data_IF_395605531047
#
_entry.id   IF_395605531047
#
_cell.length_a   1.000
_cell.length_b   1.000
_cell.length_c   1.000
_cell.angle_alpha   90.00
_cell.angle_beta   90.00
_cell.angle_gamma   90.00
#
_symmetry.space_group_name_H-M   'P 1'
#
loop_
_entity.id
_entity.type
_entity.pdbx_description
1 polymer ?
#
# COMPACT_ATOMS: atom_id res chain seq x y z
N UNK A 1 -1.25 -7.08 22.63
CA UNK A 1 0.00 -6.53 22.71
C UNK A 1 0.17 -4.89 22.87
N UNK A 2 0.11 -4.64 21.80
CA UNK A 2 -0.12 -2.71 21.65
C UNK A 2 -1.22 -2.06 22.44
N UNK A 3 -2.39 -2.96 22.51
CA UNK A 3 -3.45 -2.15 23.44
C UNK A 3 -3.38 -2.12 24.46
N UNK A 4 -2.68 -3.88 25.06
CA UNK A 4 -2.69 -3.34 26.26
C UNK A 4 -1.85 -2.79 26.72
N UNK A 5 -0.30 -2.87 26.19
CA UNK A 5 0.35 -1.33 26.67
C UNK A 5 -0.26 -0.08 26.73
N UNK A 6 -1.26 0.37 25.97
CA UNK A 6 -1.19 1.88 25.69
C UNK A 6 -2.55 2.10 26.80
N UNK A 7 -3.26 0.78 26.93
CA UNK A 7 -4.76 0.98 28.21
C UNK A 7 -4.01 0.72 29.57
N UNK A 8 -2.72 -0.05 30.05
CA UNK A 8 -1.86 0.59 30.98
C UNK A 8 -1.40 1.81 31.55
N UNK A 9 -1.40 3.11 30.06
CA UNK A 9 -1.11 4.52 30.54
C UNK A 9 -2.60 5.29 30.34
N UNK A 10 -3.93 4.08 30.35
CA UNK A 10 -4.90 4.86 30.28
C UNK A 10 -5.48 5.25 29.03
N UNK A 11 -4.85 5.27 27.88
CA UNK A 11 -4.74 5.31 26.43
C UNK A 11 -5.37 4.59 25.52
N UNK A 12 -6.09 4.67 24.48
CA UNK A 12 -6.61 3.78 23.66
C UNK A 12 -5.87 4.21 21.90
N UNK A 13 -5.47 3.32 21.24
CA UNK A 13 -4.76 3.28 19.92
C UNK A 13 -5.79 3.47 18.86
N UNK A 14 -5.41 4.23 17.76
CA UNK A 14 -5.85 3.75 16.19
C UNK A 14 -4.85 3.41 15.45
N UNK A 15 -5.34 2.55 14.48
CA UNK A 15 -4.22 1.82 13.76
C UNK A 15 -4.40 2.70 12.18
N UNK A 16 -3.31 2.79 11.41
CA UNK A 16 -3.40 3.45 10.27
C UNK A 16 -2.44 2.32 9.30
N UNK A 17 -3.32 2.18 8.31
CA UNK A 17 -1.93 1.77 6.86
C UNK A 17 -1.52 2.57 5.74
N UNK A 18 -0.32 2.22 5.34
CA UNK A 18 0.25 2.79 4.45
C UNK A 18 0.04 2.28 2.76
N UNK A 19 -0.21 2.48 1.97
CA UNK A 19 -0.08 1.62 0.88
C UNK A 19 -0.39 2.83 -0.40
N UNK A 20 0.20 2.28 -1.72
CA UNK A 20 -0.21 2.71 -2.73
C UNK A 20 -1.59 2.27 -3.27
N UNK A 21 -2.08 3.07 -4.25
CA UNK A 21 -3.39 2.52 -5.25
C UNK A 21 -3.09 3.03 -6.13
N UNK A 22 -3.29 1.86 -7.18
CA UNK A 22 -3.39 1.83 -8.87
C UNK A 22 -5.13 1.10 -8.95
N UNK A 23 -6.10 2.10 -8.84
CA UNK A 23 -7.11 1.80 -9.85
C UNK A 23 -7.10 2.24 -11.02
N UNK A 24 -8.34 1.13 -11.66
CA UNK A 24 -8.69 1.14 -13.14
C UNK A 24 -9.82 0.99 -13.39
N UNK A 25 -10.43 0.94 -14.19
CA UNK A 25 -11.87 0.53 -14.15
C UNK A 25 -12.14 -1.07 -14.69
N UNK A 26 -10.81 -1.81 -15.26
CA UNK A 26 -10.64 -3.18 -15.26
C UNK A 26 -9.54 -3.72 -14.05
N UNK A 27 -9.05 -4.90 -13.83
CA UNK A 27 -8.07 -5.22 -13.02
C UNK A 27 -7.04 -5.33 -13.90
N UNK A 28 -7.21 -5.76 -15.41
CA UNK A 28 -6.11 -6.09 -15.96
C UNK A 28 -5.60 -4.44 -16.65
N UNK A 29 -6.42 -3.70 -16.41
CA UNK A 29 -5.60 -2.31 -17.15
C UNK A 29 -5.44 -1.72 -15.81
N UNK A 30 -5.40 -2.04 -14.45
CA UNK A 30 -4.71 -1.66 -12.88
C UNK A 30 -3.36 -2.53 -13.49
N UNK A 31 -3.21 -4.08 -13.16
CA UNK A 31 -1.74 -4.83 -13.13
C UNK A 31 -1.23 -3.70 -14.16
N UNK A 32 -2.05 -3.42 -15.58
CA UNK A 32 -0.92 -3.26 -17.00
C UNK A 32 -0.66 -1.84 -16.39
N UNK A 33 -1.35 -0.87 -15.51
CA UNK A 33 -0.50 -0.13 -15.32
C UNK A 33 0.52 0.08 -14.23
N UNK A 34 0.81 -0.74 -13.30
CA UNK A 34 1.47 -1.41 -12.40
C UNK A 34 2.66 -1.37 -12.82
N UNK A 35 2.54 -2.94 -13.99
CA UNK A 35 3.83 -2.84 -14.55
C UNK A 35 4.36 -1.36 -15.61
N UNK A 36 3.74 -0.46 -15.98
CA UNK A 36 4.13 0.17 -16.70
C UNK A 36 4.89 1.29 -15.37
N UNK A 37 4.60 1.51 -14.32
CA UNK A 37 4.91 2.26 -13.62
C UNK A 37 6.50 1.61 -13.42
N UNK A 38 6.81 0.60 -13.53
CA UNK A 38 8.20 -0.45 -12.89
C UNK A 38 9.15 -0.42 -14.21
N UNK A 39 8.86 -0.44 -14.94
CA UNK A 39 8.67 -1.15 -16.90
C UNK A 39 10.41 -0.12 -17.01
N UNK A 40 10.57 1.46 -16.23
CA UNK A 40 11.72 2.08 -16.57
C UNK A 40 12.59 2.16 -15.50
N UNK A 41 12.36 1.42 -14.30
CA UNK A 41 12.91 0.95 -13.59
C UNK A 41 14.61 -0.28 -14.21
N UNK A 42 15.63 0.66 -13.80
CA UNK A 42 16.78 -0.54 -14.14
C UNK A 42 17.04 -1.00 -12.97
N UNK A 43 17.07 -2.67 -13.02
CA UNK A 43 17.34 -3.15 -11.92
C UNK A 43 18.10 -3.24 -11.09
N UNK A 44 19.69 -2.54 -11.63
CA UNK A 44 20.76 -1.92 -10.97
C UNK A 44 20.12 -0.89 -10.02
N UNK A 45 19.42 -0.20 -10.75
CA UNK A 45 18.90 0.96 -9.57
C UNK A 45 18.06 0.73 -8.63
N UNK A 46 17.56 0.31 -8.61
CA UNK A 46 16.51 -0.95 -7.93
C UNK A 46 16.97 -1.47 -6.89
N UNK A 47 18.70 -1.89 -7.57
CA UNK A 47 19.09 -2.43 -6.14
C UNK A 47 20.36 -1.64 -5.09
N UNK A 48 20.66 -0.42 -5.56
CA UNK A 48 21.02 0.38 -4.78
C UNK A 48 19.97 0.75 -3.68
N UNK A 49 18.83 1.79 -4.89
CA UNK A 49 17.98 1.98 -3.88
C UNK A 49 17.43 0.69 -3.03
N UNK A 50 17.60 -0.38 -2.69
CA UNK A 50 17.17 -1.47 -1.73
C UNK A 50 18.16 -1.46 -0.88
N UNK A 51 20.28 -1.13 -1.26
CA UNK A 51 20.58 -1.20 -0.09
C UNK A 51 20.32 0.08 1.20
N UNK A 52 19.97 1.27 0.35
CA UNK A 52 19.91 2.45 0.92
C UNK A 52 18.54 2.25 2.19
N UNK A 53 18.05 1.63 1.64
CA UNK A 53 16.86 1.13 2.53
C UNK A 53 16.68 -0.01 3.73
N UNK A 54 18.05 -0.87 3.42
CA UNK A 54 18.57 -1.52 4.36
C UNK A 54 19.17 -1.10 5.51
N UNK A 55 20.05 0.02 5.53
CA UNK A 55 20.57 0.74 6.39
C UNK A 55 19.89 1.13 7.37
N UNK A 56 18.94 1.34 7.47
CA UNK A 56 17.80 1.64 8.24
C UNK A 56 17.21 0.64 9.07
N UNK A 57 18.08 -0.21 10.09
CA UNK A 57 17.77 -1.44 10.93
C UNK A 57 16.48 -1.49 12.14
N UNK A 58 14.98 -1.51 11.10
CA UNK A 58 14.30 -0.90 11.83
C UNK A 58 13.11 -2.45 11.83
N UNK A 59 12.60 -2.58 12.90
CA UNK A 59 11.70 -4.02 13.01
C UNK A 59 10.91 -3.91 11.55
N UNK A 60 10.04 -2.67 10.85
CA UNK A 60 9.03 -2.57 10.05
C UNK A 60 10.12 -2.90 8.53
N UNK A 61 11.33 -2.51 8.30
CA UNK A 61 11.92 -2.34 7.58
C UNK A 61 12.31 -4.22 7.33
N UNK A 62 12.35 -4.39 7.84
CA UNK A 62 12.63 -6.25 8.08
C UNK A 62 11.49 -7.32 7.61
N UNK A 63 10.44 -6.30 8.08
CA UNK A 63 8.97 -7.03 7.82
C UNK A 63 8.68 -6.70 6.19
N UNK A 64 8.95 -5.87 5.95
CA UNK A 64 8.33 -5.09 4.56
C UNK A 64 9.77 -5.84 3.48
N UNK A 65 10.94 -6.27 4.20
CA UNK A 65 11.56 -7.06 3.50
C UNK A 65 10.97 -8.44 3.23
N UNK A 66 10.88 -8.95 4.45
CA UNK A 66 10.26 -10.43 4.21
C UNK A 66 8.86 -10.59 3.26
N UNK A 67 7.83 -9.33 3.48
CA UNK A 67 7.07 -9.58 3.03
C UNK A 67 7.11 -10.00 1.25
N UNK A 68 8.13 -8.85 0.93
CA UNK A 68 8.74 -9.08 -0.45
C UNK A 68 9.34 -10.22 -0.89
N UNK A 69 9.78 -10.97 -0.16
CA UNK A 69 10.76 -12.31 -0.27
C UNK A 69 9.42 -13.26 -0.47
N UNK A 70 8.51 -12.95 -0.17
CA UNK A 70 7.00 -14.39 -0.38
C UNK A 70 6.27 -13.86 -1.85
N UNK A 71 7.01 -12.97 -2.49
CA UNK A 71 5.68 -12.52 -3.22
C UNK A 71 5.86 -13.15 -4.76
N UNK A 72 5.63 -13.63 -5.60
CA UNK A 72 5.41 -14.43 -6.61
C UNK A 72 6.15 -13.60 -7.45
N UNK A 73 6.04 -14.36 -8.57
CA UNK A 73 7.01 -13.76 -10.16
C UNK A 73 6.37 -12.52 -10.66
N UNK A 74 5.07 -12.40 -10.60
CA UNK A 74 4.11 -11.28 -10.66
C UNK A 74 4.72 -9.92 -9.75
N UNK A 75 5.02 -10.15 -8.65
CA UNK A 75 5.38 -9.38 -7.32
C UNK A 75 4.26 -9.46 -6.66
N UNK A 76 2.96 -9.70 -6.60
CA UNK A 76 2.03 -9.87 -5.69
C UNK A 76 2.27 -11.08 -4.77
N UNK A 77 2.24 -10.51 -3.25
CA UNK A 77 2.37 -11.22 -2.16
C UNK A 77 1.24 -11.57 -1.52
N UNK A 78 -0.31 -11.20 -2.10
CA UNK A 78 -1.61 -12.07 -2.05
C UNK A 78 -2.11 -10.80 -3.31
N UNK A 79 -3.58 -11.67 -2.79
CA UNK A 79 -4.54 -10.80 -3.96
C UNK A 79 -4.66 -9.44 -3.99
N UNK A 80 -4.48 -8.89 -4.63
CA UNK A 80 -4.56 -7.21 -5.21
C UNK A 80 -3.60 -6.75 -4.17
N UNK A 81 -2.63 -7.04 -3.61
CA UNK A 81 -1.47 -6.43 -3.21
C UNK A 81 -0.13 -7.03 -3.84
N UNK A 82 0.35 -5.70 -4.38
CA UNK A 82 1.47 -5.45 -5.23
C UNK A 82 2.77 -4.94 -4.39
N UNK A 83 3.76 -5.90 -4.45
CA UNK A 83 4.93 -5.16 -3.61
C UNK A 83 5.86 -4.53 -4.40
N UNK A 84 5.92 -4.63 -6.35
CA UNK A 84 6.87 -4.07 -7.02
C UNK A 84 7.18 -2.84 -7.03
N UNK A 85 5.99 -2.09 -6.35
CA UNK A 85 6.41 -0.53 -6.33
C UNK A 85 7.61 -0.07 -5.40
N UNK A 86 8.11 -0.76 -4.65
CA UNK A 86 8.89 -0.75 -3.89
C UNK A 86 10.04 -0.89 -4.54
N UNK A 87 10.20 -1.42 -5.80
CA UNK A 87 11.35 -1.27 -6.22
C UNK A 87 11.81 0.03 -6.85
N UNK A 88 11.07 0.78 -7.16
CA UNK A 88 11.07 2.33 -7.42
C UNK A 88 11.42 3.21 -6.71
N UNK A 89 11.52 2.88 -4.76
CA UNK A 89 11.38 3.30 -3.95
C UNK A 89 11.26 3.36 -2.84
N UNK A 90 11.96 4.06 -1.87
CA UNK A 90 11.53 3.76 -0.43
C UNK A 90 10.58 4.81 0.19
N UNK A 91 9.72 3.94 1.00
CA UNK A 91 7.84 4.24 1.43
C UNK A 91 7.44 2.99 1.66
N UNK A 92 6.36 3.43 1.18
CA UNK A 92 5.15 2.40 0.57
C UNK A 92 5.53 1.16 0.26
N UNK A 93 6.04 -0.04 0.83
CA UNK A 93 6.83 -1.38 0.76
C UNK A 93 5.46 -1.83 -0.77
N UNK A 94 4.30 -1.65 -0.68
CA UNK A 94 3.01 -2.17 -1.50
C UNK A 94 2.27 -1.15 -1.71
N UNK A 95 1.20 -1.77 -3.10
CA UNK A 95 0.55 -1.15 -3.41
C UNK A 95 -0.99 -2.21 -3.56
N UNK A 96 -1.83 -1.55 -3.08
CA UNK A 96 -3.20 -1.88 -3.66
C UNK A 96 -3.60 -1.98 -5.36
N UNK A 97 -3.93 -2.95 -6.16
CA UNK A 97 -3.67 -2.65 -7.27
C UNK A 97 -4.82 -3.75 -7.89
N UNK A 98 -6.29 -3.33 -8.19
CA UNK A 98 -7.32 -3.69 -9.31
C UNK A 98 -8.67 -3.17 -9.62
N UNK A 99 -9.39 -3.53 -10.04
CA UNK A 99 -10.89 -2.80 -10.69
C UNK A 99 -11.52 -1.78 -9.07
N UNK A 100 -12.50 -0.53 -9.01
CA UNK A 100 -12.83 -0.43 -7.90
C UNK A 100 -13.40 -1.42 -7.28
N UNK A 101 -13.82 -2.40 -7.26
CA UNK A 101 -14.78 -3.40 -6.46
C UNK A 101 -13.60 -3.71 -5.57
N UNK A 102 -12.21 -4.32 -5.77
CA UNK A 102 -11.33 -4.92 -5.90
C UNK A 102 -10.23 -4.22 -4.89
N UNK A 103 -10.36 -3.14 -5.51
CA UNK A 103 -9.55 -1.76 -3.91
C UNK A 103 -10.36 -1.44 -3.42
N UNK A 104 -11.65 -1.59 -3.00
CA UNK A 104 -12.86 -1.38 -1.87
C UNK A 104 -12.70 -2.61 -1.37
N UNK A 105 -13.16 -3.75 -1.81
CA UNK A 105 -12.72 -4.88 -0.93
C UNK A 105 -11.51 -4.81 -0.55
N UNK A 106 -10.15 -5.12 -0.73
CA UNK A 106 -9.10 -4.62 -0.17
C UNK A 106 -9.43 -3.69 1.05
N UNK A 107 -9.75 -2.53 1.36
CA UNK A 107 -9.65 -1.34 2.08
C UNK A 107 -10.47 -1.72 3.14
N UNK A 108 -11.64 -2.48 2.86
CA UNK A 108 -12.57 -3.10 3.89
C UNK A 108 -12.19 -4.14 4.74
N UNK A 109 -11.52 -5.00 3.94
CA UNK A 109 -10.66 -6.26 4.81
C UNK A 109 -9.76 -5.48 5.59
N UNK A 110 -9.07 -4.21 5.73
CA UNK A 110 -8.54 -3.91 6.65
C UNK A 110 -8.76 -3.12 7.67
N UNK A 111 -9.70 -2.48 7.62
CA UNK A 111 -10.80 -1.99 8.25
C UNK A 111 -11.98 -3.24 9.32
N UNK A 112 -11.95 -4.30 8.57
CA UNK A 112 -12.63 -5.46 9.31
C UNK A 112 -11.14 -5.84 10.57
N UNK A 113 -9.90 -5.55 10.00
CA UNK A 113 -9.17 -6.07 11.26
C UNK A 113 -8.50 -4.70 11.63
N UNK A 114 -9.45 -3.94 11.81
CA UNK A 114 -9.01 -2.48 13.08
C UNK A 114 -8.75 -1.80 12.56
N UNK A 115 -7.86 -1.15 10.96
CA UNK A 115 -7.44 -0.37 10.75
C UNK A 115 -8.56 1.07 10.18
N UNK A 116 -8.43 1.99 10.94
CA UNK A 116 -9.32 3.77 11.19
C UNK A 116 -8.94 4.14 9.83
N UNK A 117 -7.34 4.20 9.62
CA UNK A 117 -6.80 5.60 8.98
C UNK A 117 -5.72 5.11 7.75
N UNK A 118 -5.77 5.42 6.66
CA UNK A 118 -5.28 5.03 5.33
C UNK A 118 -4.43 6.27 4.61
N UNK A 119 -3.77 5.87 4.80
CA UNK A 119 -2.13 7.18 4.26
C UNK A 119 -2.28 6.40 2.57
N UNK A 120 -2.75 7.15 1.31
CA UNK A 120 -2.45 6.43 0.61
C UNK A 120 -1.61 7.78 -0.35
N UNK A 121 -0.98 6.62 -1.51
CA UNK A 121 -0.20 7.56 -2.92
C UNK A 121 -0.96 6.97 -4.22
N UNK A 122 -0.42 7.43 -5.12
CA UNK A 122 -0.03 7.32 -6.50
C UNK A 122 0.69 7.86 -7.63
N UNK A 123 1.29 7.57 -8.22
CA UNK A 123 1.90 8.77 -9.73
C UNK A 123 1.41 8.58 -10.70
N UNK A 124 1.01 9.60 -11.63
CA UNK A 124 1.22 10.91 -10.94
C UNK A 124 0.42 11.37 -9.79
N UNK A 125 0.80 11.94 -8.74
CA UNK A 125 -0.57 11.65 -7.47
C UNK A 125 -1.13 12.57 -7.76
N UNK A 126 -1.52 13.55 -8.43
CA UNK A 126 -2.71 14.27 -8.83
C UNK A 126 -3.99 13.60 -9.66
N UNK A 127 -3.18 12.76 -10.44
CA UNK A 127 -4.41 11.82 -11.32
C UNK A 127 -4.33 10.51 -10.82
N UNK A 128 -3.66 10.04 -9.96
CA UNK A 128 -4.26 8.95 -9.56
C UNK A 128 -4.80 9.41 -7.94
N UNK A 129 -5.13 10.36 -7.39
CA UNK A 129 -6.18 10.99 -6.57
C UNK A 129 -7.35 11.14 -7.20
N UNK A 130 -7.58 11.95 -8.27
CA UNK A 130 -8.55 11.65 -8.91
C UNK A 130 -9.33 10.98 -9.25
N UNK A 131 -8.81 9.75 -9.70
CA UNK A 131 -9.04 8.53 -10.24
C UNK A 131 -9.81 7.79 -8.38
N UNK A 132 -8.99 7.79 -7.20
CA UNK A 132 -9.23 7.67 -6.56
C UNK A 132 -10.74 8.00 -6.10
N UNK A 133 -10.63 9.15 -5.86
CA UNK A 133 -11.72 10.03 -5.62
C UNK A 133 -12.92 10.04 -6.71
N UNK A 134 -13.00 9.20 -7.82
CA UNK A 134 -13.82 9.05 -8.74
C UNK A 134 -14.26 7.75 -8.78
N UNK A 135 -13.77 6.45 -8.41
CA UNK A 135 -14.10 5.23 -8.23
C UNK A 135 -14.51 4.52 -7.26
N UNK A 136 -13.39 4.77 -6.22
CA UNK A 136 -13.35 4.49 -4.96
C UNK A 136 -13.86 4.91 -3.24
N UNK A 137 -13.65 6.69 -3.65
CA UNK A 137 -14.58 7.31 -2.14
C UNK A 137 -15.81 7.35 -2.26
N UNK A 138 -16.46 7.23 -3.20
CA UNK A 138 -17.78 7.09 -3.49
C UNK A 138 -18.86 5.66 -2.51
N UNK A 139 -17.79 5.04 -2.67
CA UNK A 139 -18.02 3.13 -2.04
C UNK A 139 -17.65 3.56 -0.69
N UNK A 140 -16.61 4.06 -0.15
CA UNK A 140 -16.79 4.02 1.28
C UNK A 140 -17.08 4.90 2.05
N UNK A 141 -17.28 4.36 3.46
CA UNK A 141 -17.86 5.79 4.45
C UNK A 141 -16.44 5.99 5.15
N UNK A 142 -16.43 7.41 4.54
CA UNK A 142 -14.82 8.52 5.40
C UNK A 142 -15.43 9.85 5.41
N UNK A 143 -14.12 9.75 6.34
CA UNK A 143 -14.13 11.46 7.11
C UNK A 143 -12.87 11.20 7.69
N UNK A 144 -12.71 12.71 8.70
CA UNK A 144 -11.70 13.08 9.26
C UNK A 144 -11.52 12.22 10.47
N UNK A 145 -10.25 11.41 10.64
CA UNK A 145 -10.06 10.70 11.72
C UNK A 145 -10.47 10.98 12.97
N UNK A 146 -9.78 12.03 13.43
CA UNK A 146 -10.60 13.29 14.89
C UNK A 146 -11.98 13.85 14.13
N UNK A 147 -12.77 13.72 14.66
CA UNK A 147 -14.11 14.88 14.63
C UNK A 147 -13.81 15.93 16.14
#
# INVERSE_FOLDING_TARGET
EMDERAAGYGRTLKYGVRSHVIVRETEAEARAAAERLVSRLDDDKGEEIRQKSLDTASAGVGRQSELRAEAGDDWFVEENLWTGVGRARSGAGAAIVGDPDQVVAKLKAYQDQGVEAFILSGYPHIDECNLFAEYVLPNLDHGKLFA
#
